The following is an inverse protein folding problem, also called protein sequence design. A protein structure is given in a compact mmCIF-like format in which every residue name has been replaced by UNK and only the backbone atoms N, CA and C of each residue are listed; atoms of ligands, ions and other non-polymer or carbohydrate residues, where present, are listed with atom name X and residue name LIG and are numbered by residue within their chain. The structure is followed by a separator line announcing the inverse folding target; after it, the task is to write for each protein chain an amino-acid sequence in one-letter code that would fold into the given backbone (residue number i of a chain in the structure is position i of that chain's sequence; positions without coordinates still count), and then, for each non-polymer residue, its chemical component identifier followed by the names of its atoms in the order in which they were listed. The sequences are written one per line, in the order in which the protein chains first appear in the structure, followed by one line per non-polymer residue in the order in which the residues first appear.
data_IF_435453275649
#
_entry.id   IF_435453275649
#
_cell.length_a   1.000
_cell.length_b   1.000
_cell.length_c   1.000
_cell.angle_alpha   90.00
_cell.angle_beta   90.00
_cell.angle_gamma   90.00
#
_symmetry.space_group_name_H-M   'P 1'
#
loop_
_entity.id
_entity.type
_entity.pdbx_description
1 polymer ?
#
# COMPACT_ATOMS: atom_id res chain seq x y z
N UNK A 1 15.19 -2.62 -11.73
CA UNK A 1 14.09 -4.19 -11.56
C UNK A 1 13.64 -4.09 -9.98
N UNK A 2 12.67 -4.00 -9.38
CA UNK A 2 11.95 -4.04 -8.00
C UNK A 2 12.33 -5.85 -8.01
N UNK A 3 13.28 -6.52 -6.80
CA UNK A 3 13.53 -7.59 -6.51
C UNK A 3 12.41 -8.09 -5.61
N UNK A 4 11.95 -9.49 -5.61
CA UNK A 4 10.87 -10.13 -4.89
C UNK A 4 11.27 -9.65 -3.79
N UNK A 5 12.50 -9.58 -2.50
CA UNK A 5 12.88 -9.25 -1.97
C UNK A 5 12.62 -8.04 -1.19
N UNK A 6 12.88 -7.42 -1.91
CA UNK A 6 12.55 -5.76 -2.31
C UNK A 6 10.95 -5.31 -2.12
N UNK A 7 10.28 -6.32 -2.68
CA UNK A 7 8.74 -6.04 -3.07
C UNK A 7 8.40 -6.44 -1.63
N UNK A 8 8.65 -7.65 -1.22
CA UNK A 8 7.82 -8.14 0.61
C UNK A 8 8.62 -7.28 1.54
N UNK A 9 9.81 -6.40 1.59
CA UNK A 9 10.16 -5.09 2.61
C UNK A 9 8.95 -4.71 2.98
N UNK A 10 8.67 -3.86 1.16
CA UNK A 10 7.67 -2.77 1.54
C UNK A 10 6.63 -3.36 2.02
N UNK A 11 5.93 -5.13 1.66
CA UNK A 11 4.46 -4.94 1.64
C UNK A 11 4.91 -5.31 3.17
N UNK A 12 5.75 -6.08 3.88
CA UNK A 12 5.80 -6.05 5.33
C UNK A 12 5.97 -4.62 6.30
N UNK A 13 6.52 -3.37 5.78
CA UNK A 13 6.56 -2.21 5.95
C UNK A 13 5.16 -1.67 6.12
N UNK A 14 4.50 -1.96 5.38
CA UNK A 14 2.68 -0.90 4.76
C UNK A 14 2.01 -1.88 5.63
N UNK A 15 1.78 -3.32 5.69
CA UNK A 15 0.53 -3.79 6.06
C UNK A 15 0.15 -3.58 7.57
N UNK A 16 0.69 -3.43 8.14
CA UNK A 16 0.42 -2.85 9.79
C UNK A 16 -0.51 -1.91 9.39
N UNK A 17 -0.42 -0.71 8.74
CA UNK A 17 -1.54 0.60 8.69
C UNK A 17 -2.36 0.36 7.82
N UNK A 18 -2.30 -1.07 7.06
CA UNK A 18 -3.67 -1.61 6.11
C UNK A 18 -4.42 -2.56 6.96
N UNK A 19 -4.00 -3.23 7.72
CA UNK A 19 -4.84 -3.97 8.63
C UNK A 19 -5.36 -2.89 9.79
N UNK A 20 -4.72 -2.01 10.29
CA UNK A 20 -4.92 -0.53 11.17
C UNK A 20 -6.49 -0.28 11.05
N UNK A 21 -6.45 0.10 9.06
CA UNK A 21 -7.40 0.64 8.53
C UNK A 21 -8.45 0.91 9.23
N UNK A 22 -9.66 1.67 9.28
CA UNK A 22 -10.49 2.11 9.98
C UNK A 22 -11.82 1.20 9.07
N UNK A 23 -12.46 0.00 9.15
CA UNK A 23 -13.85 -0.53 8.30
C UNK A 23 -14.96 0.41 8.45
N UNK A 24 -14.86 0.99 7.30
CA UNK A 24 -16.65 1.93 7.54
C UNK A 24 -16.67 2.27 5.80
N UNK A 25 -16.67 3.68 5.15
CA UNK A 25 -17.22 3.88 4.03
C UNK A 25 -16.00 3.44 3.06
N UNK A 26 -14.53 2.80 3.77
CA UNK A 26 -13.24 2.23 2.58
C UNK A 26 -13.19 0.80 3.17
N UNK A 27 -12.91 -0.06 2.35
CA UNK A 27 -11.52 -1.15 2.53
C UNK A 27 -10.68 -0.88 1.78
N UNK A 28 -9.40 -1.43 2.60
CA UNK A 28 -8.55 -1.42 2.05
C UNK A 28 -7.76 -3.13 2.12
N UNK A 29 -7.22 -3.87 1.09
CA UNK A 29 -6.40 -4.75 1.02
C UNK A 29 -5.21 -5.13 0.27
N UNK A 30 -4.01 -5.23 0.89
CA UNK A 30 -2.63 -5.82 0.11
C UNK A 30 -2.57 -7.27 0.11
N UNK A 31 -1.82 -7.33 -1.09
CA UNK A 31 -1.15 -8.26 -1.58
C UNK A 31 -0.09 -8.22 -1.93
N UNK A 32 0.68 -9.11 -1.55
CA UNK A 32 2.24 -9.39 -2.28
C UNK A 32 2.27 -10.54 -3.44
N UNK A 33 2.34 -10.17 -4.93
CA UNK A 33 2.44 -10.97 -5.77
C UNK A 33 3.89 -10.84 -6.60
N UNK A 34 4.73 -11.64 -6.38
CA UNK A 34 6.09 -12.27 -6.87
C UNK A 34 7.11 -10.68 -6.37
N UNK A 35 7.50 -10.04 -7.10
CA UNK A 35 7.98 -8.31 -7.37
C UNK A 35 6.97 -7.44 -7.09
N UNK A 36 5.73 -7.62 -6.69
CA UNK A 36 4.84 -6.44 -7.31
C UNK A 36 3.92 -6.51 -5.90
N UNK A 37 3.48 -5.19 -5.39
CA UNK A 37 2.51 -4.96 -4.24
C UNK A 37 1.34 -4.21 -4.50
N UNK A 38 0.29 -5.02 -4.60
CA UNK A 38 -0.57 -4.79 -4.78
C UNK A 38 -1.96 -3.93 -3.76
N UNK A 39 -2.44 -3.20 -3.94
CA UNK A 39 -3.34 -2.41 -3.44
C UNK A 39 -4.53 -2.82 -3.49
N UNK A 40 -5.45 -3.31 -3.45
CA UNK A 40 -6.84 -3.12 -3.65
C UNK A 40 -7.81 -1.97 -2.34
N UNK A 41 -8.21 -1.29 -2.98
CA UNK A 41 -9.37 -0.38 -2.37
C UNK A 41 -10.30 -0.24 -3.13
N UNK A 42 -11.34 -0.32 -1.98
CA UNK A 42 -12.59 -0.19 -2.33
C UNK A 42 -13.29 0.93 -1.85
N UNK A 43 -14.48 1.97 -2.01
CA UNK A 43 -14.97 3.15 -1.30
C UNK A 43 -16.29 2.97 -1.66
N UNK A 44 -17.26 3.44 -0.81
CA UNK A 44 -18.61 4.07 -1.68
C UNK A 44 -18.80 5.28 -2.35
N UNK A 45 -17.55 6.56 -2.22
CA UNK A 45 -17.62 7.00 -2.57
C UNK A 45 -16.56 7.74 -3.49
N UNK A 46 -16.43 8.64 -4.93
CA UNK A 46 -14.86 9.11 -5.02
C UNK A 46 -14.46 9.66 -4.03
N UNK A 47 -14.82 10.90 -3.31
CA UNK A 47 -13.61 11.21 -2.28
C UNK A 47 -12.90 10.11 -1.26
N UNK A 48 -13.74 9.29 -1.16
CA UNK A 48 -13.31 8.36 -0.12
C UNK A 48 -12.37 7.92 -0.92
N UNK A 49 -12.64 7.35 -1.95
CA UNK A 49 -11.81 6.03 -3.09
C UNK A 49 -10.13 7.28 -3.38
N UNK A 50 -10.40 8.42 -3.54
CA UNK A 50 -9.05 9.51 -3.60
C UNK A 50 -8.59 10.21 -2.39
N UNK A 51 -9.23 9.74 -0.97
CA UNK A 51 -8.67 9.86 -0.44
C UNK A 51 -7.35 8.49 0.48
N UNK A 52 -7.93 7.38 0.05
CA UNK A 52 -7.61 5.83 0.20
C UNK A 52 -6.06 5.83 -0.83
N UNK A 53 -6.62 6.55 -2.00
CA UNK A 53 -5.40 6.28 -2.61
C UNK A 53 -4.03 7.56 -2.16
N UNK A 54 -4.77 8.37 -2.13
CA UNK A 54 -3.64 9.28 -1.60
C UNK A 54 -2.59 9.11 -0.30
N UNK A 55 -3.47 8.02 0.61
CA UNK A 55 -2.65 7.65 2.23
C UNK A 55 -1.79 6.73 1.33
N UNK A 56 -2.80 5.34 0.65
CA UNK A 56 -2.25 4.39 0.37
C UNK A 56 -0.48 4.50 0.21
N UNK A 57 -0.76 5.27 -1.21
CA UNK A 57 0.18 5.50 -2.21
C UNK A 57 1.03 6.14 -1.57
N UNK A 58 1.08 7.02 -0.80
CA UNK A 58 2.01 8.09 0.10
C UNK A 58 2.71 7.00 1.01
N UNK A 59 1.94 6.27 1.47
CA UNK A 59 2.84 4.92 2.58
C UNK A 59 3.65 4.18 1.90
N UNK A 60 3.32 3.75 0.26
CA UNK A 60 4.21 2.89 0.03
C UNK A 60 4.85 3.52 -0.90
N UNK A 61 5.18 4.88 -1.18
CA UNK A 61 6.24 5.33 -1.55
C UNK A 61 7.50 5.94 -0.39
N UNK A 62 7.07 6.30 0.75
CA UNK A 62 7.53 6.23 1.87
C UNK A 62 8.79 4.95 2.11
N UNK A 63 8.03 3.80 2.16
CA UNK A 63 8.22 2.41 2.57
C UNK A 63 9.23 2.34 1.33
N UNK A 64 9.22 2.15 0.35
CA UNK A 64 9.97 2.40 -1.14
C UNK A 64 11.41 3.15 -1.06
N UNK A 65 11.29 4.02 -0.70
CA UNK A 65 12.17 5.56 -0.51
C UNK A 65 13.49 5.13 0.86
N UNK A 66 12.86 4.57 2.20
CA UNK A 66 13.49 3.95 3.30
C UNK A 66 14.39 2.89 3.26
N UNK A 67 13.29 2.09 2.14
CA UNK A 67 14.07 0.36 2.20
C UNK A 67 15.03 1.19 0.77
N UNK A 68 15.18 1.91 0.41
CA UNK A 68 16.54 2.03 -0.91
C UNK A 68 16.04 1.94 -2.04
N UNK A 69 14.71 1.75 -2.48
CA UNK A 69 14.46 1.76 -3.99
C UNK A 69 13.60 3.10 -4.90
N UNK A 70 13.65 3.88 -4.08
CA UNK A 70 13.91 5.23 -5.33
C UNK A 70 15.28 5.83 -5.10
N UNK A 71 15.57 5.72 -5.46
CA UNK A 71 17.55 6.28 -6.00
C UNK A 71 17.11 7.04 -6.96
#
# INVERSE_FOLDING_TARGET
MVSPAQAESVYWAVLPEVETWPRGATSVRLILSGSTVCAYIHATRISDMRAALNSVGSWLHVAATLLGEVA
#
